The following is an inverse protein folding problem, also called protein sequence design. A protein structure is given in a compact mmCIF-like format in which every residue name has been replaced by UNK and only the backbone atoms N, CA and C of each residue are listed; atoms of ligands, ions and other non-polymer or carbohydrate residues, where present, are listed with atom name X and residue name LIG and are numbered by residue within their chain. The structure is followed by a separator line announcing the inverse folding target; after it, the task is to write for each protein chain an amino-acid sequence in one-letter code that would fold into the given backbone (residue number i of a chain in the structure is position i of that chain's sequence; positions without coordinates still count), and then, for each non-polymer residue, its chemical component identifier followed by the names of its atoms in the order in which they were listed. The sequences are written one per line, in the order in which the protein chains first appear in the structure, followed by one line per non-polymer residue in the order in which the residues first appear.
data_IF_034531248502
#
_entry.id   IF_034531248502
#
_cell.length_a   1.000
_cell.length_b   1.000
_cell.length_c   1.000
_cell.angle_alpha   90.00
_cell.angle_beta   90.00
_cell.angle_gamma   90.00
#
_symmetry.space_group_name_H-M   'P 1'
#
loop_
_entity.id
_entity.type
_entity.pdbx_description
1 polymer ?
#
# COMPACT_ATOMS: atom_id res chain seq x y z
N UNK A 1 -16.42 9.46 0.91
CA UNK A 1 -15.51 9.30 0.42
C UNK A 1 -14.41 9.18 1.19
N UNK A 2 -14.00 9.53 2.46
CA UNK A 2 -12.99 9.61 3.13
C UNK A 2 -11.91 8.08 3.81
N UNK A 3 -13.51 6.76 3.77
CA UNK A 3 -12.94 5.76 4.21
C UNK A 3 -12.47 5.08 2.97
N UNK A 4 -12.76 5.49 2.03
CA UNK A 4 -11.99 4.28 0.89
C UNK A 4 -10.57 4.83 0.47
N UNK A 5 -10.45 5.87 0.86
CA UNK A 5 -9.00 6.81 0.80
C UNK A 5 -8.29 6.17 1.28
N UNK A 6 -8.58 5.94 2.72
CA UNK A 6 -7.52 5.41 3.66
C UNK A 6 -7.52 4.20 3.57
N UNK A 7 -8.23 3.36 3.36
CA UNK A 7 -8.63 2.12 2.94
C UNK A 7 -7.73 1.65 1.88
N UNK A 8 -7.27 2.53 0.74
CA UNK A 8 -6.50 2.20 -0.39
C UNK A 8 -4.87 2.67 -0.24
N UNK A 9 -4.72 3.54 0.55
CA UNK A 9 -3.56 4.29 1.29
C UNK A 9 -2.93 2.83 2.30
N UNK A 10 -3.57 2.35 3.18
CA UNK A 10 -3.40 1.64 3.93
C UNK A 10 -3.59 0.25 3.27
N UNK A 11 -3.83 -0.32 2.53
CA UNK A 11 -3.34 -1.18 1.33
C UNK A 11 -1.90 -1.42 0.51
N UNK A 12 -1.99 -0.05 0.11
CA UNK A 12 -0.89 0.17 -0.53
C UNK A 12 0.57 0.13 0.17
N UNK A 13 0.40 1.18 1.50
CA UNK A 13 1.39 0.85 2.33
C UNK A 13 1.76 -0.65 2.54
N UNK A 14 0.64 -1.45 2.84
CA UNK A 14 0.94 -2.50 3.89
C UNK A 14 1.62 -3.41 2.50
N UNK A 15 1.20 -3.46 1.08
CA UNK A 15 1.76 -4.12 0.34
C UNK A 15 3.11 -3.66 -0.33
N UNK A 16 3.50 -2.33 -0.53
CA UNK A 16 4.36 -1.69 -0.58
C UNK A 16 5.38 -2.42 0.82
N UNK A 17 5.23 -2.67 2.06
CA UNK A 17 6.35 -2.62 3.08
C UNK A 17 6.08 -4.41 3.00
N UNK A 18 5.18 -5.04 2.01
CA UNK A 18 5.96 -6.57 2.25
C UNK A 18 6.98 -6.79 0.86
N UNK A 19 6.78 -5.87 0.31
CA UNK A 19 7.17 -6.02 -0.85
C UNK A 19 9.06 -5.89 -0.50
N UNK A 20 8.73 -4.44 -0.38
CA UNK A 20 10.42 -4.08 0.75
C UNK A 20 10.81 -5.20 1.56
N UNK A 21 10.19 -5.35 2.78
CA UNK A 21 10.87 -7.02 3.35
C UNK A 21 11.17 -8.33 2.77
N UNK A 22 10.62 -8.29 1.29
CA UNK A 22 11.01 -9.18 0.61
C UNK A 22 12.36 -8.67 -0.23
N UNK A 23 12.21 -7.51 -0.48
CA UNK A 23 13.07 -7.01 -1.26
C UNK A 23 14.65 -7.32 -0.69
N UNK A 24 14.44 -6.99 0.74
CA UNK A 24 15.89 -6.91 1.59
C UNK A 24 16.19 -8.39 2.20
N UNK A 25 15.55 -9.87 2.03
CA UNK A 25 15.26 -10.69 2.36
C UNK A 25 16.19 -11.25 0.91
N UNK A 26 15.63 -10.74 -0.40
CA UNK A 26 16.56 -11.13 -1.53
C UNK A 26 17.77 -10.76 -1.52
N UNK A 27 18.11 -9.28 -1.27
CA UNK A 27 19.19 -8.79 -1.01
C UNK A 27 20.42 -9.27 0.07
N UNK A 28 19.92 -9.80 1.19
CA UNK A 28 20.46 -10.42 1.88
C UNK A 28 21.34 -12.09 1.65
N UNK A 29 19.87 -12.48 0.63
CA UNK A 29 20.18 -13.68 0.41
C UNK A 29 21.30 -13.88 -0.70
N UNK A 30 21.13 -13.07 -1.65
CA UNK A 30 22.29 -12.43 -2.59
C UNK A 30 23.97 -12.16 -2.07
N UNK A 31 23.90 -11.33 -1.15
CA UNK A 31 24.62 -10.77 -0.31
C UNK A 31 25.37 -12.20 0.33
N UNK A 32 24.59 -13.04 0.93
CA UNK A 32 25.43 -13.98 1.64
C UNK A 32 25.78 -15.09 1.01
N UNK A 33 25.17 -15.68 -0.43
CA UNK A 33 25.98 -16.29 -1.62
C UNK A 33 27.46 -15.74 -1.88
N UNK A 34 27.16 -14.12 -1.96
CA UNK A 34 28.64 -13.89 -2.25
C UNK A 34 29.91 -14.03 -1.18
N UNK A 35 28.98 -13.69 0.35
CA UNK A 35 29.96 -14.16 1.28
C UNK A 35 30.88 -15.59 1.28
N UNK A 36 30.06 -16.24 0.83
CA UNK A 36 30.10 -17.76 0.97
C UNK A 36 30.90 -18.14 0.14
N UNK A 37 30.69 -17.48 -1.27
CA UNK A 37 31.73 -17.83 -2.73
C UNK A 37 32.69 -17.08 -2.43
N UNK A 38 33.38 -16.16 -1.72
CA UNK A 38 34.67 -15.25 -1.05
C UNK A 38 35.10 -16.37 0.18
N UNK A 39 34.32 -16.73 0.48
CA UNK A 39 35.35 -17.34 1.76
C UNK A 39 35.29 -19.06 1.53
N UNK A 40 34.77 -19.77 0.89
CA UNK A 40 35.25 -20.90 0.44
C UNK A 40 36.67 -20.72 -0.14
N UNK A 41 37.90 -21.68 0.07
CA UNK A 41 38.96 -21.22 -0.92
C UNK A 41 38.79 -22.28 -1.68
N UNK A 42 38.06 -23.06 -2.34
CA UNK A 42 37.90 -23.90 -3.90
C UNK A 42 37.37 -22.85 -4.80
N UNK A 43 36.32 -22.03 -4.48
CA UNK A 43 35.75 -21.36 -5.29
C UNK A 43 36.27 -19.46 -5.11
N UNK A 44 37.12 -19.77 -4.51
CA UNK A 44 37.88 -18.07 -4.68
C UNK A 44 38.52 -17.40 -5.31
N UNK A 45 39.13 -18.37 -6.46
CA UNK A 45 39.95 -18.20 -7.30
C UNK A 45 38.83 -18.19 -8.87
N UNK A 46 37.43 -18.72 -8.70
CA UNK A 46 36.56 -18.51 -9.92
C UNK A 46 35.51 -17.07 -9.47
N UNK A 47 35.89 -16.45 -10.28
CA UNK A 47 34.76 -15.38 -10.72
C UNK A 47 33.28 -15.66 -9.89
N UNK A 48 32.29 -15.00 -9.22
CA UNK A 48 30.93 -15.02 -8.87
C UNK A 48 30.16 -15.24 -10.04
N UNK A 49 29.15 -16.05 -9.98
CA UNK A 49 28.57 -16.41 -11.12
C UNK A 49 27.76 -15.32 -10.95
N UNK A 50 27.13 -14.90 -12.37
CA UNK A 50 26.32 -13.49 -12.72
C UNK A 50 25.12 -14.08 -11.73
N UNK A 51 24.18 -14.72 -11.98
CA UNK A 51 23.11 -15.29 -11.37
C UNK A 51 23.39 -14.16 -9.65
N UNK A 52 24.32 -14.35 -9.05
CA UNK A 52 24.17 -13.65 -7.87
C UNK A 52 24.22 -12.54 -7.66
N UNK A 53 24.78 -11.61 -9.05
CA UNK A 53 24.68 -10.16 -9.09
C UNK A 53 23.19 -10.15 -9.55
N UNK A 54 22.28 -10.84 -10.20
CA UNK A 54 21.05 -10.77 -11.13
C UNK A 54 20.33 -10.52 -9.80
N UNK A 55 20.47 -11.63 -8.48
CA UNK A 55 19.78 -11.56 -7.42
C UNK A 55 19.87 -10.46 -6.57
N UNK A 56 21.20 -9.75 -6.56
CA UNK A 56 21.32 -8.76 -5.71
C UNK A 56 20.83 -7.22 -6.60
N UNK A 57 20.65 -7.34 -7.55
CA UNK A 57 20.78 -6.27 -8.53
C UNK A 57 19.24 -5.93 -8.53
N UNK A 58 18.51 -7.44 -8.43
CA UNK A 58 17.01 -7.18 -8.67
C UNK A 58 16.69 -6.87 -7.42
N UNK A 59 17.09 -7.32 -5.94
CA UNK A 59 16.37 -7.31 -5.11
C UNK A 59 16.69 -5.70 -4.15
N UNK A 60 17.62 -5.17 -4.87
CA UNK A 60 17.98 -3.71 -4.70
C UNK A 60 17.27 -2.46 -5.94
N UNK A 61 16.72 -2.79 -7.16
CA UNK A 61 15.78 -2.72 -7.45
C UNK A 61 14.18 -2.58 -7.20
N UNK A 62 14.29 -3.37 -6.61
CA UNK A 62 12.99 -3.57 -5.82
C UNK A 62 13.08 -3.28 -4.75
N UNK A 63 13.49 -2.91 -3.79
CA UNK A 63 13.80 -2.17 -2.10
C UNK A 63 13.80 -0.67 -2.68
N UNK A 64 14.63 -0.34 -4.05
CA UNK A 64 14.24 0.86 -3.98
C UNK A 64 13.01 1.49 -5.05
N UNK A 65 12.05 1.02 -5.59
CA UNK A 65 11.00 0.82 -5.79
C UNK A 65 9.44 1.28 -4.94
N UNK A 66 10.15 0.16 -3.58
CA UNK A 66 9.17 0.09 -2.57
C UNK A 66 9.46 1.01 -1.59
N UNK A 67 10.63 1.65 -1.75
CA UNK A 67 11.05 2.92 -0.97
C UNK A 67 10.56 4.24 -1.52
N UNK A 68 10.24 4.28 -2.86
CA UNK A 68 10.01 5.50 -3.23
C UNK A 68 8.48 5.40 -3.26
N UNK A 69 7.44 3.98 -3.37
CA UNK A 69 6.32 3.82 -3.47
C UNK A 69 5.93 4.23 -1.91
N UNK A 70 6.73 4.18 -0.89
CA UNK A 70 6.24 4.47 0.53
C UNK A 70 6.88 5.60 1.09
N UNK A 71 7.65 6.17 -0.10
CA UNK A 71 7.62 7.87 0.41
C UNK A 71 6.54 8.65 -0.09
N UNK A 72 6.16 8.04 -1.40
CA UNK A 72 4.93 8.75 -2.15
C UNK A 72 3.74 8.51 -1.23
N UNK A 73 3.60 7.48 -0.82
CA UNK A 73 2.80 7.50 0.34
C UNK A 73 2.31 8.51 1.62
N UNK A 74 3.85 8.09 2.12
CA UNK A 74 4.12 9.37 3.26
C UNK A 74 3.95 10.46 3.33
N UNK A 75 4.84 11.01 2.36
CA UNK A 75 4.78 12.67 1.35
C UNK A 75 4.03 13.03 0.77
N UNK A 76 2.83 12.47 0.09
CA UNK A 76 1.84 12.62 -0.68
C UNK A 76 2.77 13.57 -2.31
N UNK A 77 3.86 12.92 -2.56
CA UNK A 77 4.85 13.40 -3.59
C UNK A 77 4.12 13.35 -4.97
N UNK A 78 3.32 13.69 -5.36
CA UNK A 78 3.28 12.39 -7.30
C UNK A 78 4.45 12.26 -7.69
N UNK A 79 5.57 12.80 -7.67
CA UNK A 79 6.32 12.44 -8.82
C UNK A 79 6.89 11.19 -8.07
N UNK A 80 7.09 11.25 -6.71
CA UNK A 80 7.24 9.61 -6.21
C UNK A 80 6.66 8.81 -6.54
N UNK A 81 5.40 8.83 -6.38
CA UNK A 81 4.22 7.85 -6.82
C UNK A 81 4.00 7.54 -7.94
N UNK A 82 4.08 8.32 -8.96
CA UNK A 82 4.49 8.19 -10.59
C UNK A 82 5.67 7.28 -10.62
N UNK A 83 6.85 7.92 -10.26
CA UNK A 83 8.34 7.20 -10.39
C UNK A 83 8.07 5.51 -10.12
N UNK A 84 7.43 5.30 -8.92
CA UNK A 84 7.58 3.63 -8.39
C UNK A 84 6.41 3.28 -9.08
N UNK A 85 5.33 3.52 -9.56
CA UNK A 85 4.81 2.57 -10.61
C UNK A 85 5.34 2.63 -12.28
N UNK A 86 6.04 3.25 -12.61
CA UNK A 86 6.64 3.42 -13.70
C UNK A 86 8.30 2.24 -13.22
N UNK A 87 8.55 2.15 -11.97
CA UNK A 87 9.90 1.14 -12.15
C UNK A 87 8.76 0.05 -11.57
N UNK A 88 8.15 -0.47 -10.75
CA UNK A 88 7.12 -1.39 -10.65
C UNK A 88 6.74 -2.20 -11.76
N UNK A 89 6.26 -1.03 -12.85
CA UNK A 89 6.08 -1.69 -14.33
C UNK A 89 7.34 -2.60 -14.64
N UNK A 90 8.29 -1.73 -15.12
CA UNK A 90 9.47 -2.38 -15.91
C UNK A 90 9.74 -3.49 -14.99
N UNK A 91 9.86 -3.87 -13.65
CA UNK A 91 9.98 -4.89 -12.95
C UNK A 91 9.53 -5.86 -13.27
N UNK A 92 7.61 -5.83 -13.55
CA UNK A 92 6.91 -6.50 -14.09
C UNK A 92 7.40 -7.18 -15.20
N UNK A 93 7.74 -6.53 -16.20
CA UNK A 93 7.47 -6.80 -17.27
C UNK A 93 9.09 -7.59 -17.16
N UNK A 94 9.83 -6.87 -16.70
CA UNK A 94 11.63 -7.92 -16.56
C UNK A 94 11.13 -9.21 -15.94
N UNK A 95 10.40 -9.52 -14.99
CA UNK A 95 10.38 -10.67 -14.27
C UNK A 95 8.89 -11.81 -15.41
N UNK A 96 8.60 -11.16 -16.24
CA UNK A 96 7.67 -11.83 -17.15
C UNK A 96 8.52 -12.26 -18.43
N UNK A 97 9.60 -11.51 -18.67
CA UNK A 97 10.46 -11.68 -19.90
C UNK A 97 11.61 -12.77 -19.33
N UNK A 98 11.80 -12.41 -18.15
CA UNK A 98 12.62 -13.48 -17.39
C UNK A 98 11.63 -15.10 -17.25
N UNK A 99 10.56 -15.04 -16.91
CA UNK A 99 9.99 -16.53 -17.12
C UNK A 99 9.58 -17.02 -18.09
N UNK A 100 9.59 -16.28 -19.13
CA UNK A 100 8.94 -16.52 -20.40
C UNK A 100 10.32 -17.02 -21.16
N UNK A 101 11.54 -16.64 -21.28
CA UNK A 101 13.17 -17.23 -21.27
C UNK A 101 13.23 -18.05 -20.50
N UNK A 102 12.73 -18.77 -19.38
CA UNK A 102 13.19 -20.01 -18.06
C UNK A 102 12.34 -21.05 -19.12
N UNK A 103 10.58 -20.61 -19.44
CA UNK A 103 9.96 -21.84 -19.66
C UNK A 103 9.95 -22.10 -21.26
N UNK A 104 11.07 -21.21 -21.97
CA UNK A 104 11.31 -21.37 -23.68
C UNK A 104 12.36 -22.12 -23.93
N UNK A 105 13.80 -22.09 -23.32
CA UNK A 105 14.93 -22.35 -22.95
C UNK A 105 15.43 -23.18 -21.63
N UNK A 106 15.05 -23.69 -20.79
CA UNK A 106 15.01 -24.48 -19.36
C UNK A 106 16.76 -24.79 -19.48
N UNK A 107 17.58 -25.43 -20.83
CA UNK A 107 18.57 -25.51 -20.81
C UNK A 107 19.31 -24.54 -20.66
N UNK A 108 19.37 -23.41 -21.11
CA UNK A 108 20.16 -22.09 -21.04
C UNK A 108 20.23 -21.75 -19.07
N UNK A 109 19.40 -22.41 -18.70
CA UNK A 109 19.93 -22.28 -16.56
C UNK A 109 21.21 -23.18 -16.16
N UNK A 110 20.67 -24.38 -17.52
CA UNK A 110 21.84 -25.72 -16.30
C UNK A 110 22.85 -25.03 -17.04
N UNK A 111 23.34 -24.75 -18.07
CA UNK A 111 24.06 -24.08 -18.52
C UNK A 111 25.09 -23.20 -17.96
N UNK A 112 24.04 -22.46 -17.24
CA UNK A 112 24.61 -21.08 -16.41
C UNK A 112 24.95 -21.00 -15.42
N UNK A 113 24.26 -21.64 -14.62
CA UNK A 113 24.09 -22.20 -13.04
C UNK A 113 25.12 -23.53 -12.56
N UNK A 114 25.21 -24.67 -13.50
CA UNK A 114 26.28 -25.74 -13.48
C UNK A 114 27.17 -26.23 -14.40
N UNK A 115 28.53 -25.76 -13.83
CA UNK A 115 29.95 -25.50 -15.03
C UNK A 115 29.85 -27.42 -15.50
N UNK A 116 30.44 -27.37 -16.72
CA UNK A 116 29.59 -28.07 -18.32
C UNK A 116 30.26 -29.45 -17.40
N UNK A 117 31.17 -30.04 -16.35
CA UNK A 117 31.59 -31.43 -15.94
C UNK A 117 31.18 -31.95 -14.50
N UNK A 118 29.86 -30.67 -13.63
CA UNK A 118 29.35 -31.10 -12.61
C UNK A 118 28.06 -31.68 -12.63
N UNK A 119 28.15 -33.10 -13.09
CA UNK A 119 27.04 -34.34 -12.53
C UNK A 119 26.30 -34.14 -11.41
N UNK A 120 27.25 -33.67 -9.85
CA UNK A 120 26.65 -34.26 -8.89
C UNK A 120 25.91 -32.70 -8.62
N UNK A 121 26.29 -31.36 -9.40
CA UNK A 121 25.73 -30.04 -9.25
C UNK A 121 23.93 -30.50 -10.08
N UNK A 122 24.00 -31.16 -10.91
CA UNK A 122 23.09 -31.19 -11.71
C UNK A 122 22.09 -32.43 -11.30
N UNK A 123 22.80 -33.50 -10.41
CA UNK A 123 21.81 -34.22 -9.66
C UNK A 123 21.05 -33.61 -8.41
N UNK A 124 21.67 -32.43 -7.91
CA UNK A 124 21.27 -31.91 -6.65
C UNK A 124 20.47 -30.93 -6.98
N UNK A 125 20.67 -30.28 -8.33
CA UNK A 125 19.38 -29.32 -8.53
C UNK A 125 18.12 -30.17 -9.61
N UNK A 126 18.17 -31.19 -10.16
CA UNK A 126 17.46 -31.97 -10.19
C UNK A 126 16.18 -32.23 -10.05
N UNK A 127 16.28 -32.54 -8.09
CA UNK A 127 14.90 -32.59 -7.25
C UNK A 127 14.26 -31.15 -7.20
N UNK A 128 15.28 -30.09 -7.52
CA UNK A 128 14.59 -28.96 -7.15
C UNK A 128 14.11 -28.32 -8.26
N UNK A 129 14.26 -28.91 -9.53
CA UNK A 129 13.99 -28.91 -11.09
C UNK A 129 12.86 -29.54 -11.28
N UNK A 130 12.64 -30.62 -11.07
CA UNK A 130 11.95 -31.54 -11.24
C UNK A 130 10.22 -31.04 -11.87
N UNK A 131 9.78 -30.51 -10.88
CA UNK A 131 8.95 -29.53 -11.03
C UNK A 131 8.76 -28.17 -10.41
N UNK A 132 9.91 -27.44 -11.44
CA UNK A 132 10.65 -25.97 -11.41
C UNK A 132 9.39 -25.57 -11.75
N UNK A 133 8.78 -25.36 -12.96
CA UNK A 133 7.54 -24.33 -13.54
C UNK A 133 6.03 -24.58 -12.59
N UNK A 134 6.01 -25.41 -11.68
CA UNK A 134 4.82 -25.37 -10.62
C UNK A 134 5.52 -24.13 -9.45
N UNK A 135 6.52 -24.90 -8.76
CA UNK A 135 6.81 -24.04 -7.40
C UNK A 135 7.26 -22.55 -7.90
N UNK A 136 8.11 -22.34 -8.81
CA UNK A 136 8.85 -21.15 -9.23
C UNK A 136 7.59 -20.67 -10.17
N UNK A 137 6.69 -20.70 -10.64
CA UNK A 137 5.71 -20.33 -11.09
C UNK A 137 4.78 -19.91 -10.39
N UNK A 138 4.25 -20.99 -8.80
CA UNK A 138 3.33 -19.91 -7.88
C UNK A 138 3.91 -18.95 -7.29
N UNK A 139 5.25 -19.28 -7.03
CA UNK A 139 6.08 -17.91 -6.18
C UNK A 139 6.02 -16.87 -7.21
N UNK A 140 6.45 -16.93 -8.33
CA UNK A 140 6.12 -15.80 -9.08
C UNK A 140 4.62 -15.34 -9.20
N UNK A 141 3.94 -15.90 -9.99
CA UNK A 141 2.71 -15.23 -10.11
C UNK A 141 2.02 -15.23 -8.58
N UNK A 142 2.08 -15.28 -7.41
CA UNK A 142 1.53 -14.27 -6.01
C UNK A 142 2.78 -13.49 -5.93
N UNK A 143 3.97 -13.00 -6.37
CA UNK A 143 4.79 -12.16 -6.83
C UNK A 143 3.96 -11.27 -7.36
N UNK A 144 4.15 -11.81 -8.65
CA UNK A 144 3.62 -10.54 -9.43
C UNK A 144 2.09 -9.84 -9.43
N UNK A 145 0.95 -10.90 -8.74
CA UNK A 145 -0.34 -10.82 -8.19
C UNK A 145 -0.03 -9.37 -7.17
N UNK A 146 0.83 -8.99 -6.14
CA UNK A 146 1.20 -8.49 -5.00
C UNK A 146 1.60 -7.34 -5.70
N UNK A 147 2.66 -6.71 -6.79
CA UNK A 147 2.99 -5.96 -7.09
C UNK A 147 1.70 -5.62 -8.17
N UNK A 148 1.29 -6.22 -8.91
CA UNK A 148 0.23 -5.37 -9.69
C UNK A 148 -1.08 -5.17 -8.53
N UNK A 149 -1.51 -5.47 -7.34
CA UNK A 149 -2.62 -5.66 -6.72
C UNK A 149 -1.64 -3.81 -5.93
N UNK A 150 -0.30 -3.87 -5.51
CA UNK A 150 0.61 -2.49 -5.15
C UNK A 150 0.24 -1.52 -5.84
N UNK A 151 0.63 -1.60 -7.60
CA UNK A 151 0.24 -1.01 -8.49
C UNK A 151 -1.08 0.07 -8.57
N UNK A 152 -2.28 -0.82 -8.65
CA UNK A 152 -3.76 -0.71 -8.35
C UNK A 152 -3.80 0.18 -7.66
N UNK A 153 -3.64 -0.13 -6.34
CA UNK A 153 -4.10 0.70 -4.92
C UNK A 153 -3.11 2.12 -5.10
N UNK A 154 -2.17 1.94 -5.98
CA UNK A 154 -1.39 3.56 -5.99
C UNK A 154 -2.19 3.91 -6.80
N UNK A 155 -3.09 3.47 -8.26
CA UNK A 155 -3.02 4.21 -9.48
C UNK A 155 -4.51 4.25 -8.83
N UNK A 156 -5.55 4.32 -8.52
CA UNK A 156 -6.66 4.29 -7.58
C UNK A 156 -5.87 5.62 -6.55
N UNK A 157 -5.24 5.62 -5.73
CA UNK A 157 -4.49 6.87 -4.92
C UNK A 157 -4.76 8.50 -5.32
N UNK A 158 -3.99 8.00 -6.92
CA UNK A 158 -3.44 9.10 -8.04
C UNK A 158 -4.92 9.88 -8.77
N UNK A 159 -5.65 8.71 -8.92
CA UNK A 159 -7.34 9.18 -9.46
C UNK A 159 -8.13 10.04 -8.42
N UNK A 160 -8.26 9.28 -7.37
CA UNK A 160 -8.69 10.22 -6.27
C UNK A 160 -8.14 11.54 -6.19
N UNK A 161 -6.85 11.50 -5.78
CA UNK A 161 -6.15 13.07 -6.14
C UNK A 161 -6.18 13.79 -6.99
N UNK A 162 -6.73 13.21 -8.63
CA UNK A 162 -6.90 13.87 -9.48
C UNK A 162 -7.78 14.47 -9.42
N UNK A 163 -9.30 13.90 -9.10
CA UNK A 163 -10.61 14.21 -8.57
C UNK A 163 -10.95 15.35 -7.60
N UNK A 164 -10.25 15.08 -6.62
CA UNK A 164 -10.35 16.08 -5.83
C UNK A 164 -9.87 17.59 -6.15
N UNK A 165 -8.57 17.78 -7.08
CA UNK A 165 -8.26 18.89 -7.34
C UNK A 165 -8.84 19.33 -8.46
N UNK A 166 -9.42 18.56 -9.36
CA UNK A 166 -10.66 19.19 -10.76
C UNK A 166 -11.77 19.71 -9.50
N UNK A 167 -12.43 19.28 -8.63
CA UNK A 167 -13.15 20.15 -7.94
C UNK A 167 -12.77 21.23 -6.93
N UNK A 168 -11.90 20.71 -6.53
CA UNK A 168 -10.83 22.40 -6.02
C UNK A 168 -11.03 23.16 -6.93
N UNK A 169 -10.65 23.20 -8.28
CA UNK A 169 -10.07 23.84 -9.48
C UNK A 169 -11.74 24.19 -10.00
N UNK A 170 -12.62 23.87 -10.02
CA UNK A 170 -13.88 24.10 -10.39
C UNK A 170 -14.69 24.62 -9.56
N UNK A 171 -14.38 24.59 -7.84
CA UNK A 171 -15.25 25.32 -6.96
C UNK A 171 -14.37 27.04 -6.98
N UNK A 172 -13.10 27.34 -7.03
CA UNK A 172 -12.42 27.95 -7.27
C UNK A 172 -12.95 28.79 -8.72
N UNK A 173 -12.76 28.33 -9.49
CA UNK A 173 -13.37 29.14 -11.10
C UNK A 173 -14.71 29.78 -10.99
N UNK A 174 -16.11 29.11 -10.07
CA UNK A 174 -16.79 29.26 -9.39
C UNK A 174 -17.13 30.77 -8.93
N UNK A 175 -15.74 30.84 -7.88
CA UNK A 175 -15.64 31.97 -7.06
C UNK A 175 -15.17 32.92 -7.92
N UNK A 176 -14.12 32.91 -8.41
CA UNK A 176 -13.40 34.28 -9.62
C UNK A 176 -14.32 34.53 -11.16
N UNK A 177 -15.99 34.12 -11.25
CA UNK A 177 -16.46 34.53 -12.16
C UNK A 177 -17.60 35.47 -11.53
N UNK A 178 -17.00 37.13 -12.22
CA UNK A 178 -17.57 38.45 -11.57
C UNK A 178 -19.17 37.65 -11.26
N UNK A 179 -20.02 37.65 -10.14
CA UNK A 179 -21.00 37.38 -9.81
C UNK A 179 -21.81 38.45 -10.45
N UNK A 180 -22.54 38.30 -11.13
CA UNK A 180 -23.85 39.24 -11.38
C UNK A 180 -24.66 40.16 -9.68
N UNK A 181 -24.19 41.38 -9.96
CA UNK A 181 -24.70 41.71 -8.38
C UNK A 181 -25.97 41.25 -7.54
N UNK A 182 -26.83 40.76 -8.24
CA UNK A 182 -28.48 39.46 -7.88
C UNK A 182 -27.81 38.16 -7.42
N UNK A 183 -26.54 37.78 -7.89
CA UNK A 183 -26.50 36.37 -7.64
C UNK A 183 -25.48 36.68 -6.38
N UNK A 184 -25.17 37.64 -6.09
CA UNK A 184 -24.69 38.05 -4.18
C UNK A 184 -25.05 37.90 -3.32
N UNK A 185 -26.76 38.70 -3.83
CA UNK A 185 -27.73 38.96 -2.86
C UNK A 185 -28.46 37.65 -2.38
N UNK A 186 -28.58 36.39 -3.78
CA UNK A 186 -29.08 35.69 -3.40
C UNK A 186 -28.32 34.23 -2.98
N UNK A 187 -27.11 34.09 -2.98
CA UNK A 187 -26.07 33.48 -1.82
C UNK A 187 -26.07 34.13 -0.75
N UNK A 188 -26.25 35.21 -0.37
CA UNK A 188 -26.27 35.51 0.93
C UNK A 188 -27.25 35.46 1.34
N UNK A 189 -28.77 35.31 1.11
CA UNK A 189 -29.81 34.32 2.19
C UNK A 189 -29.66 32.91 1.77
N UNK A 190 -29.09 32.67 1.07
CA UNK A 190 -29.26 31.30 1.19
C UNK A 190 -28.14 31.04 2.53
N UNK A 191 -26.63 31.40 2.36
CA UNK A 191 -25.99 30.83 3.84
C UNK A 191 -26.62 31.84 4.70
N UNK A 192 -27.37 32.64 4.76
CA UNK A 192 -28.12 33.05 6.09
C UNK A 192 -28.95 32.01 6.30
N UNK A 193 -29.90 31.63 5.25
CA UNK A 193 -30.78 30.35 5.80
C UNK A 193 -30.04 28.94 6.22
N UNK A 194 -29.15 28.37 5.57
CA UNK A 194 -28.48 27.63 5.52
C UNK A 194 -28.01 27.90 7.63
N UNK A 195 -27.55 28.92 7.79
CA UNK A 195 -26.67 29.12 9.17
C UNK A 195 -28.26 29.18 10.13
N UNK A 196 -28.98 29.67 10.20
CA UNK A 196 -30.33 29.68 10.43
C UNK A 196 -30.81 28.33 11.23
N UNK A 197 -30.58 27.39 9.51
CA UNK A 197 -31.09 25.88 10.00
C UNK A 197 -30.42 25.75 10.97
N UNK A 198 -28.99 25.47 10.97
CA UNK A 198 -28.12 24.83 11.77
C UNK A 198 -28.23 25.51 13.00
N UNK A 199 -28.47 26.93 13.39
CA UNK A 199 -28.57 27.15 14.71
C UNK A 199 -29.85 26.59 15.24
N UNK A 200 -31.21 26.41 14.82
CA UNK A 200 -32.24 25.44 15.18
C UNK A 200 -32.00 24.30 15.27
N UNK A 201 -31.57 23.67 14.71
CA UNK A 201 -31.10 22.21 14.93
C UNK A 201 -30.13 22.29 16.18
N UNK A 202 -29.35 22.61 16.86
CA UNK A 202 -28.10 22.95 17.73
C UNK A 202 -28.82 23.34 18.69
N UNK A 203 -30.17 24.19 19.07
CA UNK A 203 -31.46 24.48 19.91
C UNK A 203 -32.28 23.53 19.82
N UNK A 204 -32.70 22.59 18.99
CA UNK A 204 -33.42 21.29 19.46
C UNK A 204 -32.35 20.63 19.95
N UNK A 205 -30.73 19.95 19.45
CA UNK A 205 -30.44 19.04 20.23
C UNK A 205 -30.17 19.26 21.85
N UNK A 206 -29.79 20.97 22.20
CA UNK A 206 -29.83 21.61 23.36
C UNK A 206 -30.91 21.37 24.39
N UNK A 207 -32.19 21.33 23.59
CA UNK A 207 -33.51 20.94 24.56
C UNK A 207 -33.89 20.00 24.53
N UNK A 208 -33.78 18.75 23.79
CA UNK A 208 -33.41 17.19 24.17
C UNK A 208 -32.88 17.15 25.09
N UNK A 209 -31.46 17.16 24.94
CA UNK A 209 -30.74 17.01 25.84
C UNK A 209 -31.17 17.47 27.34
N UNK A 210 -31.06 19.02 27.39
CA UNK A 210 -31.80 19.76 28.81
C UNK A 210 -33.03 18.58 29.15
N UNK A 211 -33.80 18.26 28.29
CA UNK A 211 -35.22 17.35 29.20
C UNK A 211 -34.90 16.57 29.58
N UNK A 212 -33.74 15.48 28.83
CA UNK A 212 -33.50 14.56 29.45
C UNK A 212 -32.59 14.68 30.82
N UNK A 213 -32.14 15.42 31.05
CA UNK A 213 -31.26 15.35 32.12
C UNK A 213 -32.31 15.80 33.51
N UNK A 214 -33.32 16.85 32.70
CA UNK A 214 -33.86 16.73 34.02
C UNK A 214 -35.12 15.20 34.37
N UNK A 215 -35.49 14.73 32.99
CA UNK A 215 -35.72 13.42 33.79
C UNK A 215 -35.00 12.31 34.60
N UNK A 216 -33.36 12.28 34.00
CA UNK A 216 -32.87 11.52 34.82
C UNK A 216 -32.81 12.00 36.27
N UNK A 217 -32.90 13.38 36.57
CA UNK A 217 -33.00 13.97 38.01
C UNK A 217 -34.24 13.62 38.83
N UNK A 218 -35.51 13.82 38.22
CA UNK A 218 -36.40 13.08 38.53
C UNK A 218 -36.53 12.09 39.10
N UNK A 219 -36.02 10.93 38.09
CA UNK A 219 -35.86 9.51 38.46
C UNK A 219 -35.11 8.86 39.53
N UNK A 220 -34.18 9.96 39.57
CA UNK A 220 -32.98 10.08 40.82
C UNK A 220 -33.94 10.47 42.12
N UNK A 221 -34.49 11.45 42.32
CA UNK A 221 -35.19 11.88 43.23
C UNK A 221 -36.07 10.88 43.85
N UNK A 222 -37.25 10.46 42.84
CA UNK A 222 -38.22 9.14 42.83
C UNK A 222 -37.61 7.83 43.66
N UNK A 223 -36.49 7.54 43.12
CA UNK A 223 -35.57 6.52 44.06
C UNK A 223 -34.76 6.78 45.48
N UNK A 224 -34.72 7.73 45.40
CA UNK A 224 -34.07 8.96 46.59
C UNK A 224 -35.06 8.31 48.08
N UNK A 225 -35.98 8.84 47.84
CA UNK A 225 -37.63 8.81 48.90
C UNK A 225 -37.73 7.29 49.18
N UNK A 226 -37.09 6.19 48.99
CA UNK A 226 -37.30 5.29 49.75
C UNK A 226 -36.71 5.41 51.11
N UNK A 227 -37.29 5.06 52.07
CA UNK A 227 -36.97 5.18 53.76
C UNK A 227 -36.07 3.69 54.41
N UNK A 228 -34.72 4.17 54.57
CA UNK A 228 -34.46 3.04 55.13
C UNK A 228 -34.91 2.57 56.03
N UNK A 229 -35.50 1.62 55.77
CA UNK A 229 -36.25 0.78 57.13
C UNK A 229 -35.32 0.11 57.36
N UNK A 230 -35.52 0.14 58.90
CA UNK A 230 -34.53 -0.32 60.06
C UNK A 230 -33.91 -2.19 59.57
N UNK A 231 -32.61 -1.81 59.83
CA UNK A 231 -31.78 -2.98 59.96
C UNK A 231 -32.52 -3.35 61.57
N UNK A 232 -33.04 -4.65 61.65
CA UNK A 232 -33.23 -4.92 63.11
C UNK A 232 -31.86 -5.58 63.47
N UNK A 233 -31.74 -5.22 64.75
CA UNK A 233 -30.39 -5.83 65.53
C UNK A 233 -31.34 -6.94 66.43
#
# INVERSE_FOLDING_TARGET
MGVIRSSCRCAAEFFSTILLVCAFALMGFGGFFLYKWRSDPVTEPLPPPNYVYLVLGFGAALAFANVLSLCGACCRTRCCLGMSVCLSFILLIAQLALVIVIFVDPSAIDQQVCPADDASCLEKLYPLFKDPAQHAGILLSVVCTVQIMAMCSVHCLKDMEGMKQRRDEEEGEAIDRPLREEDWQERQAEIERKAQRKLELHKQALSATAKQALERRERLLNKGGSPRGSVAV
#
